data_IF_385924812346
#
_entry.id   IF_385924812346
#
_cell.length_a   1.000
_cell.length_b   1.000
_cell.length_c   1.000
_cell.angle_alpha   90.00
_cell.angle_beta   90.00
_cell.angle_gamma   90.00
#
_symmetry.space_group_name_H-M   'P 1'
#
loop_
_entity.id
_entity.type
_entity.pdbx_description
1 polymer ?
#
# COMPACT_ATOMS: atom_id res chain seq x y z
N UNK A 1 -4.23 30.79 24.90
CA UNK A 1 -4.25 29.20 25.08
C UNK A 1 -2.75 28.62 24.05
N UNK A 2 -1.70 27.96 24.43
CA UNK A 2 -0.45 27.38 23.62
C UNK A 2 -1.30 26.62 22.90
N UNK A 3 -1.37 26.88 21.01
CA UNK A 3 -2.02 26.36 20.21
C UNK A 3 -1.01 25.07 20.71
N UNK A 4 -2.02 23.62 20.30
CA UNK A 4 -1.28 22.46 19.96
C UNK A 4 -0.75 22.25 18.79
N UNK A 5 -0.13 21.24 18.70
CA UNK A 5 0.48 20.77 17.35
C UNK A 5 -0.81 20.52 16.05
N UNK A 6 -1.80 19.74 16.88
CA UNK A 6 -3.22 19.72 16.19
C UNK A 6 -3.99 20.91 15.52
N UNK A 7 -4.09 21.77 16.15
CA UNK A 7 -4.86 23.11 15.83
C UNK A 7 -3.99 23.84 14.81
N UNK A 8 -2.38 24.17 14.86
CA UNK A 8 -1.49 24.79 14.26
C UNK A 8 -1.45 23.56 12.65
N UNK A 9 -1.71 22.62 12.90
CA UNK A 9 -1.44 22.02 11.47
C UNK A 9 -2.68 22.28 10.44
N UNK A 10 -4.04 22.19 11.18
CA UNK A 10 -5.30 22.46 10.81
C UNK A 10 -5.23 23.90 10.09
N UNK A 11 -4.41 24.68 10.64
CA UNK A 11 -4.40 26.48 10.17
C UNK A 11 -3.37 26.49 9.27
N UNK A 12 -2.65 25.50 8.66
CA UNK A 12 -1.45 26.03 8.10
C UNK A 12 -1.85 25.97 6.55
N UNK A 13 -1.53 27.03 5.67
CA UNK A 13 -2.06 27.43 4.41
C UNK A 13 -1.44 26.22 3.42
N UNK A 14 -2.38 25.74 2.78
CA UNK A 14 -1.93 24.41 1.79
C UNK A 14 -1.50 24.97 0.44
N UNK A 15 -0.40 24.53 0.04
CA UNK A 15 -0.24 24.71 -1.22
C UNK A 15 -1.72 24.57 -2.21
N UNK A 16 -1.37 25.36 -3.49
CA UNK A 16 -2.47 25.54 -4.80
C UNK A 16 -2.59 23.95 -5.14
N UNK A 17 -3.81 23.79 -5.60
CA UNK A 17 -3.96 22.56 -6.08
C UNK A 17 -3.28 22.49 -7.40
N UNK A 18 -3.05 23.66 -8.18
CA UNK A 18 -1.83 24.02 -9.44
C UNK A 18 -0.64 24.03 -8.93
N UNK A 19 0.22 23.76 -7.95
CA UNK A 19 1.12 24.05 -7.29
C UNK A 19 1.83 22.60 -7.22
N UNK A 20 0.73 21.82 -6.67
CA UNK A 20 0.73 20.12 -6.45
C UNK A 20 1.02 19.81 -7.64
N UNK A 21 -0.02 19.75 -8.77
CA UNK A 21 0.09 19.32 -9.99
C UNK A 21 1.14 19.45 -10.89
N UNK A 22 2.04 20.79 -10.56
CA UNK A 22 3.14 21.53 -11.44
C UNK A 22 4.20 20.68 -10.59
N UNK A 23 4.22 20.31 -9.71
CA UNK A 23 5.52 19.55 -8.68
C UNK A 23 6.24 21.05 -8.36
N UNK A 24 5.49 21.96 -8.18
CA UNK A 24 6.32 23.34 -8.02
C UNK A 24 7.31 23.20 -6.85
N UNK A 25 8.17 23.98 -6.54
CA UNK A 25 9.52 23.74 -5.45
C UNK A 25 8.75 23.98 -3.87
N UNK A 26 8.05 24.90 -4.01
CA UNK A 26 7.21 25.61 -2.65
C UNK A 26 6.39 24.20 -2.37
N UNK A 27 6.02 23.26 -2.80
CA UNK A 27 5.27 22.34 -2.07
C UNK A 27 5.79 21.13 -1.24
N UNK A 28 7.36 20.67 -2.07
CA UNK A 28 8.11 20.49 -1.37
C UNK A 28 9.04 20.91 0.34
N UNK A 29 9.05 22.53 0.06
CA UNK A 29 9.60 22.91 0.83
C UNK A 29 8.35 23.32 1.70
N UNK A 30 7.04 22.94 1.72
CA UNK A 30 5.55 22.77 2.87
C UNK A 30 5.64 21.79 3.53
N UNK A 31 6.10 20.76 2.78
CA UNK A 31 5.69 19.28 3.20
C UNK A 31 7.29 19.17 4.06
N UNK A 32 8.21 19.48 3.73
CA UNK A 32 9.84 19.32 4.51
C UNK A 32 9.94 20.78 5.52
N UNK A 33 9.51 21.35 5.63
CA UNK A 33 9.45 22.34 6.93
C UNK A 33 8.50 22.25 7.71
N UNK A 34 7.06 21.28 7.24
CA UNK A 34 5.73 21.64 8.23
C UNK A 34 6.21 19.22 9.08
N UNK A 35 7.39 18.48 8.40
CA UNK A 35 7.31 17.21 8.80
C UNK A 35 6.61 16.91 10.31
N UNK A 36 7.81 17.55 11.22
CA UNK A 36 7.57 17.29 12.69
C UNK A 36 6.67 17.71 13.25
N UNK A 37 5.80 18.76 13.01
CA UNK A 37 4.58 19.29 13.08
C UNK A 37 3.64 18.73 12.86
N UNK A 38 3.61 18.46 11.67
CA UNK A 38 2.57 17.23 11.08
C UNK A 38 2.40 16.07 11.94
N UNK A 39 3.76 15.15 11.85
CA UNK A 39 3.94 13.97 12.76
C UNK A 39 3.29 14.13 14.44
N UNK A 40 3.83 15.17 14.48
CA UNK A 40 3.07 15.18 15.95
C UNK A 40 1.62 15.90 16.26
N UNK A 41 1.17 16.48 15.32
CA UNK A 41 0.04 16.52 14.88
C UNK A 41 -0.96 15.16 14.29
N UNK A 42 -0.59 14.51 14.39
CA UNK A 42 -1.09 13.15 13.66
C UNK A 42 -0.75 12.65 14.94
N UNK A 43 -0.09 12.46 16.05
CA UNK A 43 0.26 11.70 17.12
C UNK A 43 -0.68 12.21 18.21
N UNK A 44 -0.81 13.46 18.39
CA UNK A 44 -2.28 14.38 18.95
C UNK A 44 -3.73 13.90 18.36
N UNK A 45 -3.90 13.84 17.22
CA UNK A 45 -5.11 13.61 16.67
C UNK A 45 -5.16 11.91 17.02
N UNK A 46 -4.19 11.48 17.00
CA UNK A 46 -4.35 9.57 17.31
C UNK A 46 -5.00 9.57 18.97
N UNK A 47 -3.91 10.18 19.98
CA UNK A 47 -4.67 10.14 21.32
C UNK A 47 -5.55 11.15 21.73
N UNK A 48 -5.88 12.21 21.04
CA UNK A 48 -7.37 12.53 21.63
C UNK A 48 -8.56 12.03 21.01
N UNK A 49 -7.92 11.21 19.76
CA UNK A 49 -8.78 9.90 19.64
C UNK A 49 -9.64 9.09 20.01
N UNK A 50 -10.53 9.27 21.77
CA UNK A 50 -11.43 8.92 21.90
C UNK A 50 -12.42 8.98 21.07
N UNK A 51 -12.32 9.72 20.32
CA UNK A 51 -12.81 10.74 18.44
C UNK A 51 -13.29 9.57 18.12
N UNK A 52 -13.24 8.26 17.53
CA UNK A 52 -14.30 7.65 16.38
C UNK A 52 -13.16 6.85 15.44
N UNK A 53 -12.32 7.09 15.43
CA UNK A 53 -11.44 6.03 14.51
C UNK A 53 -10.91 4.76 15.45
N UNK A 54 -10.91 3.50 14.65
CA UNK A 54 -10.92 2.25 15.28
C UNK A 54 -9.40 1.79 15.36
N UNK A 55 -9.36 1.26 16.52
CA UNK A 55 -7.71 0.23 16.70
C UNK A 55 -7.41 -1.00 15.17
N UNK A 56 -6.51 -0.48 14.77
CA UNK A 56 -6.28 -1.47 13.96
C UNK A 56 -5.50 -2.55 14.17
N UNK A 57 -6.50 -3.71 14.55
CA UNK A 57 -5.86 -5.09 15.48
C UNK A 57 -5.77 -6.14 13.66
N UNK A 58 -4.49 -6.84 14.49
CA UNK A 58 -4.42 -8.20 13.52
C UNK A 58 -5.43 -8.86 13.06
N UNK A 59 -7.05 -9.01 13.49
CA UNK A 59 -8.45 -9.39 13.29
C UNK A 59 -8.80 -8.47 12.12
N UNK A 60 -8.03 -7.65 11.51
CA UNK A 60 -8.55 -7.18 10.14
C UNK A 60 -8.17 -8.49 9.19
N UNK A 61 -6.80 -9.24 9.13
CA UNK A 61 -6.85 -9.73 8.21
C UNK A 61 -7.69 -11.20 8.09
N UNK A 62 -7.64 -11.70 6.82
CA UNK A 62 -8.80 -12.96 6.42
C UNK A 62 -8.16 -14.30 7.55
N UNK A 63 -8.73 -14.70 8.60
CA UNK A 63 -8.44 -15.33 9.60
C UNK A 63 -7.48 -16.79 8.99
N UNK A 64 -7.94 -17.25 7.93
CA UNK A 64 -7.13 -18.35 7.16
C UNK A 64 -5.78 -18.06 7.09
N UNK A 65 -5.90 -16.65 6.44
CA UNK A 65 -4.24 -15.95 5.81
C UNK A 65 -3.66 -15.51 7.04
N UNK A 66 -3.94 -14.83 8.03
CA UNK A 66 -3.58 -14.60 9.50
C UNK A 66 -2.78 -15.90 9.97
N UNK A 67 -3.84 -17.04 10.79
CA UNK A 67 -3.60 -17.99 10.84
C UNK A 67 -2.20 -18.74 10.39
N UNK A 68 -2.44 -18.96 8.80
CA UNK A 68 -1.18 -19.64 8.41
C UNK A 68 0.00 -18.71 8.71
N UNK A 69 -0.07 -17.12 8.14
CA UNK A 69 1.38 -16.14 8.65
C UNK A 69 1.82 -16.61 9.77
N UNK A 70 1.02 -16.48 10.99
CA UNK A 70 1.39 -16.84 12.09
C UNK A 70 1.83 -18.02 12.46
N UNK A 71 1.66 -19.01 11.91
CA UNK A 71 1.62 -20.76 12.43
C UNK A 71 3.78 -20.56 11.24
N UNK A 72 3.35 -20.02 10.27
CA UNK A 72 5.00 -19.75 9.63
C UNK A 72 5.92 -18.94 10.21
N UNK A 73 5.91 -17.45 10.48
CA UNK A 73 6.34 -17.08 11.89
C UNK A 73 6.83 -17.82 13.12
N UNK A 74 6.19 -18.34 14.01
CA UNK A 74 5.82 -19.30 14.41
C UNK A 74 7.29 -21.04 14.42
N UNK A 75 7.22 -21.18 13.22
CA UNK A 75 7.57 -22.83 12.48
C UNK A 75 7.81 -22.76 11.11
N UNK A 76 8.67 -21.44 10.29
CA UNK A 76 8.83 -21.73 9.22
C UNK A 76 8.86 -22.89 7.83
N UNK A 77 9.04 -23.66 8.66
CA UNK A 77 8.34 -25.49 7.71
C UNK A 77 7.38 -25.43 7.17
N UNK A 78 6.39 -24.68 8.12
CA UNK A 78 4.89 -24.37 7.71
C UNK A 78 4.03 -23.41 6.53
N UNK A 79 5.65 -22.70 5.99
CA UNK A 79 4.89 -21.72 4.97
C UNK A 79 4.27 -22.34 3.82
N UNK A 80 4.01 -23.76 3.35
CA UNK A 80 3.25 -24.18 2.75
C UNK A 80 1.49 -23.99 2.71
N UNK A 81 1.45 -24.21 3.99
CA UNK A 81 0.05 -23.36 4.41
C UNK A 81 -0.47 -21.83 3.48
N UNK A 82 0.72 -21.40 3.88
CA UNK A 82 0.56 -19.82 3.42
C UNK A 82 0.52 -19.39 2.02
N UNK A 83 1.80 -20.69 1.16
CA UNK A 83 1.68 -20.72 -0.32
C UNK A 83 0.05 -21.26 -0.47
N UNK A 84 -0.23 -22.27 -0.29
CA UNK A 84 -1.68 -22.67 -0.69
C UNK A 84 -2.60 -21.78 -0.57
N UNK A 85 -2.83 -20.93 0.08
CA UNK A 85 -3.71 -19.54 0.20
C UNK A 85 -3.47 -18.62 -1.36
N UNK A 86 -2.35 -18.58 -1.97
CA UNK A 86 -1.93 -17.66 -2.84
C UNK A 86 -2.28 -18.23 -4.19
N UNK A 87 -3.00 -17.96 -4.93
CA UNK A 87 -3.78 -18.47 -6.29
C UNK A 87 -2.89 -18.00 -7.40
N UNK A 88 -2.36 -18.51 -7.84
CA UNK A 88 -1.53 -17.65 -9.53
C UNK A 88 -3.13 -18.10 -10.31
N UNK A 89 -3.35 -16.52 -10.81
CA UNK A 89 -4.32 -16.08 -11.48
C UNK A 89 -4.51 -15.62 -12.88
N UNK A 90 -2.73 -15.39 -12.89
CA UNK A 90 -2.07 -15.27 -14.27
C UNK A 90 -0.75 -15.49 -14.09
N UNK A 91 0.05 -15.52 -15.33
CA UNK A 91 1.65 -15.94 -15.31
C UNK A 91 2.26 -15.18 -14.34
N UNK A 92 2.47 -15.54 -13.25
CA UNK A 92 3.52 -14.41 -11.91
C UNK A 92 2.25 -13.82 -10.90
N UNK A 93 1.52 -13.57 -11.31
CA UNK A 93 0.32 -12.76 -10.54
C UNK A 93 -0.60 -13.64 -10.08
N UNK A 94 -0.53 -13.63 -8.59
CA UNK A 94 -1.06 -14.23 -7.50
C UNK A 94 -1.87 -13.67 -6.68
N UNK A 95 -3.43 -14.21 -6.39
CA UNK A 95 -4.67 -13.54 -6.02
C UNK A 95 -5.04 -14.31 -4.18
N UNK A 96 -5.42 -13.35 -3.17
CA UNK A 96 -5.63 -14.54 -2.37
C UNK A 96 -6.81 -13.74 -1.62
N UNK A 97 -7.61 -13.87 -0.77
CA UNK A 97 -8.51 -13.05 0.51
C UNK A 97 -7.13 -12.73 1.44
N UNK A 98 -6.73 -11.18 1.22
CA UNK A 98 -6.08 -10.58 2.22
C UNK A 98 -6.73 -9.97 3.87
N UNK A 99 -7.14 -9.51 3.46
CA UNK A 99 -8.73 -8.79 4.69
C UNK A 99 -9.91 -9.75 4.64
N UNK A 100 -10.14 -9.84 6.50
CA UNK A 100 -11.64 -10.00 6.07
C UNK A 100 -12.84 -9.10 5.77
N UNK A 101 -13.55 -9.73 4.81
CA UNK A 101 -14.72 -8.42 4.63
C UNK A 101 -15.46 -8.28 5.22
N UNK A 102 -16.11 -8.86 6.26
CA UNK A 102 -16.72 -8.50 7.51
C UNK A 102 -15.90 -7.44 8.41
N UNK A 103 -14.62 -7.16 8.46
CA UNK A 103 -13.90 -6.66 9.68
C UNK A 103 -13.14 -5.37 8.78
N UNK A 104 -13.16 -5.02 7.67
CA UNK A 104 -12.55 -4.56 6.79
C UNK A 104 -13.43 -2.99 6.82
N UNK A 105 -14.47 -2.88 7.28
CA UNK A 105 -15.20 -1.47 7.63
C UNK A 105 -14.33 -0.95 8.58
N UNK A 106 -13.64 -1.58 9.53
CA UNK A 106 -13.13 -1.09 10.75
C UNK A 106 -11.80 -0.08 10.20
N UNK A 107 -10.73 -0.45 9.14
CA UNK A 107 -9.67 -0.01 8.25
C UNK A 107 -10.43 1.11 7.39
N UNK A 108 -11.50 0.83 6.82
CA UNK A 108 -12.01 1.75 6.07
C UNK A 108 -12.45 2.82 6.98
N UNK A 109 -13.28 2.91 7.82
CA UNK A 109 -13.53 4.23 8.99
C UNK A 109 -12.38 4.66 9.47
N UNK A 110 -11.33 4.06 9.34
CA UNK A 110 -9.93 4.70 10.19
C UNK A 110 -9.32 5.81 8.92
N UNK A 111 -9.05 5.27 8.32
CA UNK A 111 -8.46 5.83 6.49
C UNK A 111 -10.15 7.26 6.53
N UNK A 112 -11.17 7.10 6.64
CA UNK A 112 -12.30 8.20 6.35
C UNK A 112 -12.22 9.09 7.64
N UNK A 113 -11.99 8.77 8.79
CA UNK A 113 -11.49 9.66 10.07
C UNK A 113 -10.28 10.35 9.79
N UNK A 114 -9.33 9.83 9.23
CA UNK A 114 -7.81 10.26 8.84
C UNK A 114 -7.65 11.47 7.95
N UNK A 115 -8.75 11.08 6.72
CA UNK A 115 -9.21 12.19 6.06
C UNK A 115 -9.91 13.17 6.18
N UNK A 116 -10.77 13.17 7.10
CA UNK A 116 -11.71 14.21 8.10
C UNK A 116 -10.48 15.15 9.21
N UNK A 117 -9.83 14.69 9.11
CA UNK A 117 -8.99 15.16 10.21
C UNK A 117 -8.36 16.34 10.02
N UNK A 118 -8.74 17.09 8.91
CA UNK A 118 -8.39 18.35 8.43
C UNK A 118 -6.55 18.46 8.35
N UNK A 119 -5.41 17.72 9.01
CA UNK A 119 -4.56 17.78 8.89
C UNK A 119 -3.83 17.23 7.60
N UNK A 120 -3.07 18.08 7.17
CA UNK A 120 -2.24 18.09 5.82
C UNK A 120 -1.69 16.85 5.50
N UNK A 121 -2.40 16.29 4.76
CA UNK A 121 -1.91 14.64 4.18
C UNK A 121 -2.12 14.53 2.22
N UNK A 122 -0.81 14.02 2.17
CA UNK A 122 -0.32 14.35 0.57
C UNK A 122 -0.75 13.16 -0.16
N UNK A 123 -1.62 13.22 -1.44
CA UNK A 123 -1.89 12.21 -2.17
C UNK A 123 -1.37 11.74 -2.73
N UNK A 124 -1.60 10.19 -3.45
CA UNK A 124 -0.47 9.69 -4.41
C UNK A 124 -0.40 10.64 -5.76
N UNK A 125 1.12 11.01 -6.17
CA UNK A 125 1.11 11.59 -7.45
C UNK A 125 0.70 11.08 -8.53
N UNK A 126 0.20 11.18 -9.85
CA UNK A 126 -1.24 10.68 -10.66
C UNK A 126 -2.49 10.50 -10.41
N UNK A 127 -3.51 10.51 -11.60
CA UNK A 127 -4.85 10.69 -11.07
C UNK A 127 -5.13 12.15 -9.93
N UNK A 128 -4.78 12.97 -11.02
CA UNK A 128 -4.83 14.67 -11.10
C UNK A 128 -5.68 15.07 -9.25
N UNK A 129 -4.95 14.59 -8.17
CA UNK A 129 -5.25 14.71 -6.56
C UNK A 129 -6.69 13.50 -6.50
N UNK A 130 -6.06 12.94 -6.12
CA UNK A 130 -7.27 11.39 -5.78
C UNK A 130 -7.62 12.14 -4.26
N UNK A 131 -9.30 12.33 -4.21
CA UNK A 131 -9.69 12.50 -2.82
C UNK A 131 -10.06 12.01 -2.12
N UNK A 132 -9.01 11.55 -1.13
CA UNK A 132 -8.83 10.04 -0.19
C UNK A 132 -8.17 9.42 -0.11
N UNK A 133 -6.85 9.97 -1.38
CA UNK A 133 -5.48 9.01 -1.43
C UNK A 133 -4.47 9.59 -0.25
N UNK A 134 -3.76 8.48 0.13
CA UNK A 134 -2.88 9.08 1.25
C UNK A 134 -1.59 8.07 0.78
N UNK A 135 -0.15 9.24 1.25
CA UNK A 135 1.00 8.64 1.21
C UNK A 135 1.04 7.56 2.52
N UNK A 136 1.51 6.76 2.49
CA UNK A 136 1.62 5.94 3.62
C UNK A 136 3.14 5.65 4.22
N UNK A 137 3.65 5.31 3.68
CA UNK A 137 5.36 5.39 4.24
C UNK A 137 5.30 6.15 4.70
N UNK A 138 6.43 6.17 6.14
CA UNK A 138 7.30 7.12 6.78
C UNK A 138 8.38 8.13 5.97
N UNK A 139 8.86 7.21 5.08
CA UNK A 139 9.80 8.29 4.29
C UNK A 139 9.26 9.43 3.12
N UNK A 140 8.00 9.23 2.64
CA UNK A 140 7.34 9.59 1.97
C UNK A 140 6.65 11.62 2.57
N UNK A 141 7.22 12.08 1.42
CA UNK A 141 6.59 13.35 2.21
C UNK A 141 5.25 13.64 2.44
N UNK A 142 4.70 14.30 3.72
CA UNK A 142 3.23 14.49 4.08
C UNK A 142 2.17 13.36 4.05
N UNK A 143 3.52 12.37 4.80
CA UNK A 143 2.09 10.68 4.76
C UNK A 143 1.53 10.75 5.80
N UNK A 144 0.65 10.03 6.17
CA UNK A 144 0.03 9.46 7.32
C UNK A 144 0.51 8.87 9.12
N UNK A 145 0.95 9.85 9.27
CA UNK A 145 2.01 9.65 10.35
C UNK A 145 1.41 9.73 11.84
N UNK A 146 -0.12 9.08 11.54
CA UNK A 146 -0.80 8.85 13.32
C UNK A 146 -0.04 7.04 13.46
N UNK A 147 0.86 7.33 14.58
CA UNK A 147 1.47 6.02 14.98
C UNK A 147 0.66 4.76 15.27
N UNK A 148 -0.41 4.52 15.37
CA UNK A 148 -1.35 3.49 15.16
C UNK A 148 -1.40 2.64 14.03
N UNK A 149 -1.56 3.81 12.93
CA UNK A 149 -1.62 3.23 11.36
C UNK A 149 -0.15 3.09 11.07
N UNK A 150 1.08 3.61 11.41
CA UNK A 150 2.53 3.26 11.18
C UNK A 150 2.76 1.95 11.44
N UNK A 151 2.35 1.47 13.01
CA UNK A 151 2.38 0.42 13.31
C UNK A 151 1.32 -0.78 12.54
N UNK A 152 0.07 -0.53 11.77
CA UNK A 152 0.22 -1.49 11.37
C UNK A 152 0.47 -1.46 9.92
N UNK A 153 1.08 -0.49 9.25
CA UNK A 153 1.25 -0.72 7.99
C UNK A 153 2.72 -1.15 7.85
N UNK A 154 3.50 -0.84 8.95
CA UNK A 154 4.87 -1.93 9.28
C UNK A 154 5.01 -3.13 9.23
N UNK A 155 3.50 -3.32 10.11
CA UNK A 155 3.57 -5.06 10.72
C UNK A 155 2.95 -5.76 8.93
N UNK A 156 2.04 -5.28 8.48
CA UNK A 156 1.46 -5.54 7.10
C UNK A 156 2.57 -5.47 5.92
N UNK A 157 3.45 -4.98 5.63
CA UNK A 157 4.67 -4.89 5.05
C UNK A 157 5.90 -5.61 5.29
N UNK A 158 6.12 -5.97 6.86
CA UNK A 158 6.92 -7.18 7.21
C UNK A 158 6.71 -8.53 7.97
N UNK A 159 5.31 -8.61 7.91
CA UNK A 159 4.83 -9.85 8.66
C UNK A 159 4.22 -10.86 7.64
N UNK A 160 3.67 -9.45 6.28
CA UNK A 160 2.65 -10.57 5.56
C UNK A 160 3.66 -10.20 4.25
N UNK A 161 3.61 -9.16 3.82
CA UNK A 161 4.05 -8.70 2.20
C UNK A 161 5.28 -9.43 2.17
N UNK A 162 6.41 -8.97 3.08
CA UNK A 162 7.70 -9.55 2.72
C UNK A 162 7.98 -11.47 2.52
N UNK A 163 7.85 -12.03 3.27
CA UNK A 163 7.85 -13.24 3.41
C UNK A 163 7.29 -13.93 2.56
N UNK A 164 5.96 -13.71 2.29
CA UNK A 164 5.06 -14.06 0.88
C UNK A 164 5.85 -13.58 -0.23
N UNK A 165 6.37 -12.68 -0.28
CA UNK A 165 6.97 -12.05 -2.26
C UNK A 165 8.25 -12.72 -1.83
N UNK A 166 9.09 -13.11 -0.87
CA UNK A 166 10.52 -14.01 -1.28
C UNK A 166 9.80 -15.78 -1.07
N UNK A 167 8.96 -16.03 -0.85
CA UNK A 167 7.94 -17.07 -1.17
C UNK A 167 7.69 -17.82 -2.45
N UNK A 168 7.17 -16.71 -2.91
CA UNK A 168 6.40 -16.76 -4.23
C UNK A 168 7.25 -16.29 -5.48
N UNK A 169 8.70 -15.45 -5.04
CA UNK A 169 9.39 -14.66 -6.18
C UNK A 169 10.85 -14.59 -5.48
N UNK A 170 11.31 -15.89 -5.28
CA UNK A 170 12.71 -16.15 -5.15
C UNK A 170 13.99 -15.42 -5.22
N UNK A 171 14.03 -14.61 -7.01
CA UNK A 171 14.49 -13.64 -6.99
C UNK A 171 14.80 -12.59 -6.75
N UNK A 172 13.71 -12.17 -5.55
CA UNK A 172 13.15 -10.80 -5.24
C UNK A 172 14.45 -10.56 -3.94
N UNK A 173 14.81 -11.92 -3.24
CA UNK A 173 16.12 -11.82 -2.40
C UNK A 173 16.59 -10.49 -2.03
N UNK A 174 17.03 -9.77 -1.45
CA UNK A 174 17.79 -8.62 -1.38
C UNK A 174 17.55 -7.42 -2.35
N UNK A 175 16.42 -7.39 -2.64
CA UNK A 175 16.06 -6.42 -3.52
C UNK A 175 14.34 -6.15 -2.68
N UNK A 176 14.35 -6.20 -1.60
CA UNK A 176 13.27 -6.30 -0.76
C UNK A 176 13.20 -5.74 0.86
N UNK A 177 14.77 -4.94 0.67
CA UNK A 177 14.59 -4.44 2.36
C UNK A 177 14.11 -2.64 2.54
N UNK A 178 13.26 -2.22 1.44
CA UNK A 178 12.92 -1.02 1.17
C UNK A 178 11.35 -1.42 1.04
N UNK A 179 10.18 -0.08 1.93
CA UNK A 179 8.72 -0.27 1.40
C UNK A 179 8.22 0.88 0.73
N UNK A 180 7.58 0.68 0.41
CA UNK A 180 6.63 1.85 -0.35
C UNK A 180 5.34 1.53 -0.20
N UNK A 181 4.22 2.60 -0.18
CA UNK A 181 2.89 2.63 0.01
C UNK A 181 2.23 3.78 -0.47
N UNK A 182 1.05 3.34 -0.74
CA UNK A 182 0.08 4.70 -0.92
C UNK A 182 -1.43 4.26 -1.12
N UNK A 183 -2.53 5.28 -0.58
CA UNK A 183 -3.67 4.49 -1.00
C UNK A 183 -4.41 5.15 -2.09
N UNK A 184 -5.06 4.85 -3.26
CA UNK A 184 -5.64 5.20 -4.08
C UNK A 184 -7.87 5.15 -3.72
N UNK A 185 -8.33 6.05 -4.12
CA UNK A 185 -9.56 6.03 -4.52
C UNK A 185 -10.09 6.72 -5.79
N UNK A 186 -10.65 5.57 -6.54
CA UNK A 186 -10.76 5.42 -8.26
C UNK A 186 -12.31 6.30 -8.07
N UNK A 187 -12.57 7.07 -9.08
CA UNK A 187 -13.92 7.98 -9.04
C UNK A 187 -14.41 7.51 -10.59
N UNK A 188 -15.64 7.31 -10.95
CA UNK A 188 -15.71 7.55 -12.59
C UNK A 188 -16.05 8.52 -13.03
N UNK A 189 -16.01 9.74 -12.20
CA UNK A 189 -15.79 11.34 -12.59
C UNK A 189 -14.69 12.33 -12.45
N UNK A 190 -13.75 11.48 -12.42
CA UNK A 190 -12.01 11.45 -11.78
C UNK A 190 -11.58 11.14 -13.21
N UNK A 191 -9.85 10.99 -12.85
CA UNK A 191 -9.00 10.29 -13.88
C UNK A 191 -9.27 9.10 -14.04
N UNK A 192 -10.05 8.45 -15.07
CA UNK A 192 -10.25 7.07 -14.98
C UNK A 192 -9.30 5.47 -14.84
N UNK A 193 -8.12 6.36 -16.16
CA UNK A 193 -7.75 5.17 -16.49
C UNK A 193 -6.17 5.17 -16.18
N UNK A 194 -5.50 4.31 -15.93
CA UNK A 194 -3.96 3.87 -15.96
C UNK A 194 -3.06 3.42 -17.19
N UNK A 195 -2.74 4.31 -17.80
CA UNK A 195 -2.02 3.54 -19.12
C UNK A 195 -1.47 2.08 -19.07
N UNK A 196 -1.13 1.21 -19.86
CA UNK A 196 0.21 0.37 -20.04
C UNK A 196 1.52 0.99 -19.05
N UNK A 197 2.01 -0.08 -17.86
CA UNK A 197 3.11 0.20 -17.56
C UNK A 197 3.48 -0.75 -16.54
N UNK A 198 4.78 -0.34 -16.42
CA UNK A 198 5.66 -0.97 -15.19
C UNK A 198 5.77 -0.42 -13.67
N UNK A 199 5.52 -0.95 -12.44
CA UNK A 199 6.29 -0.40 -11.74
C UNK A 199 7.50 -0.28 -10.97
N UNK A 200 7.84 0.79 -10.55
CA UNK A 200 9.45 0.90 -10.18
C UNK A 200 9.19 -0.10 -8.86
N UNK A 201 9.34 -1.31 -8.83
CA UNK A 201 8.85 -2.26 -7.60
C UNK A 201 9.82 -3.86 -7.82
N UNK A 202 9.88 -4.48 -6.63
CA UNK A 202 10.52 -5.26 -6.99
C UNK A 202 9.16 -6.79 -7.03
N UNK A 203 8.43 -6.32 -5.79
CA UNK A 203 7.08 -6.53 -5.78
C UNK A 203 6.18 -5.58 -5.49
N UNK A 204 4.59 -5.90 -6.26
CA UNK A 204 3.79 -4.69 -5.62
C UNK A 204 2.68 -5.86 -5.30
N UNK A 205 1.99 -5.07 -4.06
CA UNK A 205 0.65 -5.88 -3.61
C UNK A 205 -0.36 -4.80 -3.86
N UNK A 206 -1.25 -5.25 -4.67
CA UNK A 206 -2.48 -4.16 -4.77
C UNK A 206 -3.72 -4.88 -3.88
N UNK A 207 -4.45 -4.50 -3.11
CA UNK A 207 -5.35 -4.78 -1.86
C UNK A 207 -6.82 -3.86 -2.48
N UNK A 208 -7.66 -4.46 -2.54
CA UNK A 208 -9.00 -3.75 -2.91
C UNK A 208 -9.42 -3.65 -1.41
N UNK A 209 -10.66 -2.68 -0.91
CA UNK A 209 -10.51 -1.74 0.64
C UNK A 209 -11.74 -1.41 0.44
N UNK A 210 -13.29 -2.17 -0.83
CA UNK A 210 -14.32 -1.38 -0.57
C UNK A 210 -15.00 -2.72 -0.09
N UNK A 211 -15.86 -2.17 0.81
CA UNK A 211 -16.62 -2.71 1.54
C UNK A 211 -17.62 -3.98 1.01
N UNK A 212 -18.12 -4.93 1.56
CA UNK A 212 -19.33 -5.39 0.79
C UNK A 212 -20.74 -4.39 0.71
N UNK A 213 -20.60 -4.94 -0.65
CA UNK A 213 -22.45 -4.09 -1.11
C UNK A 213 -21.60 -2.70 -1.85
N UNK A 214 -20.45 -2.33 -1.59
CA UNK A 214 -19.86 -1.02 -2.71
C UNK A 214 -19.42 -1.55 -4.35
N UNK A 215 -20.16 -1.66 -4.95
CA UNK A 215 -20.19 -2.30 -6.16
C UNK A 215 -19.74 -1.16 -7.02
N UNK A 216 -18.61 -1.65 -7.55
CA UNK A 216 -18.29 -0.78 -8.97
C UNK A 216 -18.36 -1.83 -10.43
N UNK A 217 -17.82 -0.99 -11.63
CA UNK A 217 -17.73 -1.34 -12.43
C UNK A 217 -16.72 -0.59 -13.40
N UNK A 218 -16.22 -1.54 -14.42
CA UNK A 218 -14.56 -1.40 -15.02
C UNK A 218 -13.87 -1.67 -13.94
N UNK A 219 -12.56 -0.94 -13.87
CA UNK A 219 -11.29 -0.90 -12.58
C UNK A 219 -10.22 -2.12 -12.40
N UNK A 220 -11.36 -3.10 -13.50
CA UNK A 220 -10.25 -4.46 -13.35
C UNK A 220 -8.34 -3.96 -14.18
N UNK A 221 -7.65 -4.75 -13.65
CA UNK A 221 -6.59 -4.68 -13.69
C UNK A 221 -5.99 -5.70 -14.93
N UNK A 222 -5.64 -5.01 -16.18
CA UNK A 222 -5.43 -5.65 -17.38
C UNK A 222 -3.68 -6.19 -16.72
N UNK A 223 -3.48 -7.45 -17.18
CA UNK A 223 -2.27 -8.00 -17.44
C UNK A 223 -1.97 -8.35 -18.45
N UNK A 224 -0.54 -7.87 -19.10
CA UNK A 224 -0.14 -8.32 -20.48
C UNK A 224 1.00 -9.52 -20.05
N UNK A 225 1.31 -10.64 -20.78
CA UNK A 225 2.46 -11.55 -20.59
C UNK A 225 3.43 -11.15 -22.05
N UNK A 226 4.27 -10.61 -22.01
CA UNK A 226 4.96 -10.34 -23.11
C UNK A 226 5.04 -11.61 -24.08
N UNK A 227 5.22 -12.79 -23.23
CA UNK A 227 6.20 -13.95 -23.63
C UNK A 227 4.74 -14.83 -24.87
N UNK A 228 4.01 -15.02 -24.42
CA UNK A 228 2.79 -15.47 -24.91
C UNK A 228 1.75 -14.60 -25.63
N UNK A 229 1.88 -13.61 -25.12
CA UNK A 229 0.91 -12.34 -25.57
C UNK A 229 -0.32 -12.41 -24.96
N UNK A 230 -0.28 -13.28 -24.09
CA UNK A 230 -1.70 -13.43 -23.45
C UNK A 230 -2.01 -11.94 -22.47
N UNK A 231 -3.30 -11.72 -22.78
CA UNK A 231 -3.88 -10.67 -21.99
C UNK A 231 -5.06 -11.07 -21.33
N UNK A 232 -5.23 -10.81 -19.65
CA UNK A 232 -6.35 -11.12 -18.90
C UNK A 232 -6.30 -9.74 -18.07
N UNK A 233 -7.67 -9.64 -17.90
CA UNK A 233 -8.36 -8.73 -17.03
C UNK A 233 -8.58 -9.57 -15.84
N UNK A 234 -8.13 -9.08 -14.76
CA UNK A 234 -8.30 -9.59 -13.13
C UNK A 234 -9.50 -8.05 -12.52
N UNK A 235 -9.99 -8.84 -11.81
CA UNK A 235 -10.98 -8.16 -10.97
C UNK A 235 -10.92 -8.76 -9.32
N UNK A 236 -10.62 -7.87 -8.42
CA UNK A 236 -10.54 -8.35 -7.40
C UNK A 236 -11.64 -8.00 -6.22
N UNK A 237 -12.13 -8.20 -5.32
CA UNK A 237 -13.62 -8.47 -4.12
C UNK A 237 -12.95 -7.87 -3.48
N UNK A 238 -14.18 -7.42 -2.40
CA UNK A 238 -13.78 -6.73 -0.74
C UNK A 238 -12.30 -7.20 -0.60
N UNK A 239 -11.07 -6.87 -0.15
CA UNK A 239 -10.27 -7.44 1.21
C UNK A 239 -9.21 -8.24 0.27
N UNK A 240 -9.74 -8.80 -0.85
CA UNK A 240 -8.92 -9.79 -1.93
C UNK A 240 -7.57 -8.71 -2.75
N UNK A 241 -6.41 -9.16 -2.57
CA UNK A 241 -5.37 -8.48 -2.85
C UNK A 241 -4.56 -9.34 -4.30
N UNK A 242 -3.71 -8.44 -5.39
CA UNK A 242 -2.93 -8.92 -6.22
C UNK A 242 -2.03 -8.82 -6.15
N UNK A 243 -1.02 -9.90 -5.78
CA UNK A 243 0.43 -9.70 -5.66
C UNK A 243 1.11 -10.34 -7.00
N UNK A 244 2.32 -9.18 -7.49
CA UNK A 244 3.13 -9.79 -8.59
C UNK A 244 4.33 -8.90 -8.67
N UNK A 245 5.06 -9.37 -9.73
CA UNK A 245 6.50 -8.12 -9.89
C UNK A 245 6.13 -7.11 -10.58
N UNK A 246 6.89 -5.83 -9.81
CA UNK A 246 6.71 -4.43 -10.33
C UNK A 246 6.59 -4.81 -12.24
N UNK A 247 7.75 -5.37 -12.50
CA UNK A 247 8.24 -5.53 -13.89
C UNK A 247 6.90 -6.45 -14.39
N UNK A 248 6.15 -6.95 -13.86
CA UNK A 248 4.64 -7.05 -14.80
C UNK A 248 4.27 -6.33 -15.32
N UNK A 249 3.66 -6.04 -16.74
CA UNK A 249 3.26 -5.00 -17.57
C UNK A 249 1.59 -4.78 -17.82
N UNK A 250 1.12 -3.98 -16.64
CA UNK A 250 -0.67 -4.15 -16.15
C UNK A 250 -0.69 -2.22 -16.74
N UNK A 251 -2.25 -2.82 -16.64
CA UNK A 251 -3.11 -1.00 -17.14
C UNK A 251 -4.05 -1.03 -15.98
N UNK A 252 -4.69 -0.25 -15.27
CA UNK A 252 -5.98 -0.06 -14.60
C UNK A 252 -7.25 0.25 -15.61
N UNK A 253 -7.93 -0.49 -15.66
CA UNK A 253 -9.22 0.00 -16.77
C UNK A 253 -9.78 1.33 -15.96
N UNK A 254 -10.55 1.85 -17.10
CA UNK A 254 -11.96 2.75 -16.71
C UNK A 254 -12.65 2.67 -15.51
N UNK A 255 -12.80 3.28 -14.31
CA UNK A 255 -13.75 2.81 -13.54
C UNK A 255 -15.12 3.53 -14.27
N UNK A 256 -16.07 2.93 -14.51
CA UNK A 256 -17.04 3.41 -15.08
C UNK A 256 -18.54 3.27 -14.31
N UNK A 257 -18.44 3.15 -13.83
CA UNK A 257 -19.64 3.43 -12.22
C UNK A 257 -19.00 3.18 -11.06
N UNK A 258 -19.58 4.12 -9.58
CA UNK A 258 -19.17 3.41 -8.14
C UNK A 258 -17.74 4.17 -7.99
N UNK A 259 -17.20 3.93 -6.74
CA UNK A 259 -15.86 3.95 -6.79
C UNK A 259 -15.17 2.79 -6.29
N UNK A 260 -13.51 2.87 -5.85
CA UNK A 260 -12.64 2.09 -5.65
C UNK A 260 -11.61 2.18 -4.89
N UNK A 261 -11.75 1.90 -3.72
CA UNK A 261 -9.93 1.82 -2.77
C UNK A 261 -9.39 1.24 -2.72
N UNK A 262 -8.09 0.85 -2.58
CA UNK A 262 -6.80 0.28 -3.15
C UNK A 262 -5.79 1.04 -2.14
N UNK A 263 -5.34 -0.22 -1.68
CA UNK A 263 -3.60 -0.01 -0.91
C UNK A 263 -2.86 -0.29 -1.97
N UNK A 264 -1.56 0.19 -2.55
CA UNK A 264 -0.64 -0.21 -3.57
C UNK A 264 0.82 -0.37 -3.07
N UNK A 265 1.24 -1.02 -2.23
CA UNK A 265 2.21 -1.63 -1.49
C UNK A 265 3.46 -2.02 -2.84
N UNK A 266 4.76 -1.80 -2.13
CA UNK A 266 5.75 -2.15 -3.47
C UNK A 266 7.10 -2.90 -2.04
N UNK A 267 7.55 -3.51 -2.47
CA UNK A 267 8.80 -3.83 -2.16
C UNK A 267 9.93 -3.48 -3.24
N UNK A 268 11.34 -2.60 -2.39
CA UNK A 268 12.60 -2.41 -3.29
C UNK A 268 13.37 -2.66 -2.51
N UNK A 269 14.81 -2.61 -3.21
CA UNK A 269 16.11 -2.56 -2.65
C UNK A 269 16.46 -1.14 -2.11
N UNK A 270 17.93 -1.42 -1.77
CA UNK A 270 18.27 0.03 -1.49
C UNK A 270 18.52 0.99 -2.63
N UNK A 271 18.27 2.20 -2.46
CA UNK A 271 17.81 3.20 -3.45
C UNK A 271 17.36 2.99 -4.60
N UNK A 272 16.36 2.11 -4.25
CA UNK A 272 14.86 1.59 -5.29
C UNK A 272 15.58 0.83 -6.19
N UNK A 273 16.42 0.16 -6.01
CA UNK A 273 16.85 -1.32 -6.63
C UNK A 273 15.81 -1.91 -7.12
N UNK A 274 15.91 -3.01 -8.12
CA UNK A 274 15.12 -4.03 -8.24
C UNK A 274 15.60 -5.30 -8.78
N UNK A 275 15.38 -6.37 -9.06
CA UNK A 275 15.84 -7.31 -9.74
C UNK A 275 16.45 -7.17 -11.10
N UNK A 276 17.27 -7.68 -11.62
CA UNK A 276 17.92 -7.53 -12.94
C UNK A 276 16.55 -8.44 -13.93
N UNK A 277 16.24 -8.12 -15.26
CA UNK A 277 15.46 -9.07 -15.99
C UNK A 277 16.07 -10.33 -15.75
N UNK A 278 15.56 -11.57 -15.50
CA UNK A 278 15.82 -12.85 -15.50
C UNK A 278 16.78 -13.16 -14.37
N UNK A 279 16.85 -12.39 -13.11
CA UNK A 279 17.67 -12.67 -12.17
C UNK A 279 17.37 -14.10 -11.63
N UNK A 280 18.55 -14.55 -11.50
CA UNK A 280 18.47 -16.02 -10.74
C UNK A 280 17.72 -16.05 -9.58
N UNK A 281 16.59 -17.42 -9.41
CA UNK A 281 16.10 -17.28 -8.04
C UNK A 281 16.93 -17.81 -7.25
N UNK A 282 16.92 -16.96 -6.01
CA UNK A 282 17.85 -17.55 -4.58
C UNK A 282 17.58 -18.83 -4.02
N UNK A 283 17.95 -19.76 -4.02
CA UNK A 283 17.76 -20.76 -2.91
C UNK A 283 17.83 -20.63 -1.54
N UNK A 284 16.81 -20.38 -0.81
CA UNK A 284 17.32 -19.76 0.86
C UNK A 284 16.44 -20.56 1.37
N UNK A 285 16.87 -21.26 2.85
CA UNK A 285 15.93 -21.55 3.65
C UNK A 285 14.15 -21.04 4.08
N UNK A 286 13.29 -21.92 4.50
CA UNK A 286 12.41 -21.06 5.02
C UNK A 286 12.99 -20.68 5.66
N UNK A 287 13.63 -20.66 6.49
CA UNK A 287 13.88 -19.93 8.20
C UNK A 287 14.56 -18.37 7.61
N UNK A 288 15.37 -18.05 6.56
CA UNK A 288 15.99 -17.52 6.02
C UNK A 288 14.49 -16.16 5.18
N UNK A 289 13.27 -16.84 5.00
CA UNK A 289 12.07 -16.04 3.86
C UNK A 289 11.69 -15.22 4.95
N UNK A 290 11.56 -16.01 6.37
CA UNK A 290 10.62 -16.04 7.30
C UNK A 290 11.27 -14.70 8.72
N UNK A 291 12.93 -13.87 8.35
CA UNK A 291 13.21 -13.03 8.89
C UNK A 291 12.86 -11.62 8.63
N UNK A 292 12.96 -10.80 9.27
CA UNK A 292 13.60 -9.27 9.01
C UNK A 292 14.61 -8.89 8.14
N UNK A 293 14.59 -8.23 7.40
CA UNK A 293 16.22 -7.59 7.08
C UNK A 293 16.74 -6.69 7.92
N UNK A 294 17.64 -6.84 7.65
CA UNK A 294 18.67 -6.37 9.14
C UNK A 294 19.16 -4.95 7.78
N UNK A 295 19.27 -4.51 6.76
CA UNK A 295 19.20 -3.54 6.41
C UNK A 295 18.40 -2.17 6.60
N UNK A 296 18.89 -1.05 7.07
CA UNK A 296 18.22 0.02 7.71
C UNK A 296 17.52 0.70 6.69
N UNK A 297 16.47 1.82 6.86
CA UNK A 297 15.68 2.06 5.85
C UNK A 297 16.90 3.61 5.36
N UNK A 298 17.40 3.77 3.79
CA UNK A 298 18.15 4.38 3.17
C UNK A 298 17.30 5.68 3.26
N UNK A 299 16.38 5.95 3.75
CA UNK A 299 16.11 7.40 3.50
C UNK A 299 15.05 7.58 1.98
N UNK A 300 15.30 6.92 1.37
CA UNK A 300 14.88 6.80 -0.45
C UNK A 300 13.34 6.01 -0.22
N UNK A 301 12.54 7.41 -0.71
CA UNK A 301 11.17 7.01 -1.03
C UNK A 301 10.88 6.97 -2.58
N UNK A 302 10.31 6.27 -3.29
CA UNK A 302 9.74 6.45 -4.78
C UNK A 302 8.87 7.92 -4.44
N UNK A 303 8.88 8.78 -4.99
CA UNK A 303 7.89 9.96 -5.08
C UNK A 303 7.87 11.29 -4.25
#
# INVERSE_FOLDING_TARGET
MQENALETARAVARPSREAMLQRHPSVSTFWNQNSDMFAQAWAEWEMTADAGAPTLESALYDEKLRSAVDAAWSDPTKEGAVRDLWKEVFPGVYKTQFFDPEKLQTLRAYLDAAAKADIPLRPPYGISLNRGGAMLDTRSEGYLAAPGFQEFYTGLMDRYMRPVSRMLFPDVIGYDTQTFGFSIQWQADADTSLRAHTDASSVTLNINLNLLGEDFSGSGVRFFDHATRQVSELFFEPGTALIHHGTVPHESMPITQGERSNFVLWLYGENGQIPPRNAAPKAVSAAERWMLPTAKSDGFAPF
#
